data_IF_542115277130
#
_entry.id   IF_542115277130
#
_cell.length_a   1.000
_cell.length_b   1.000
_cell.length_c   1.000
_cell.angle_alpha   90.00
_cell.angle_beta   90.00
_cell.angle_gamma   90.00
#
_symmetry.space_group_name_H-M   'P 1'
#
loop_
_entity.id
_entity.type
_entity.pdbx_description
1 polymer ?
#
# COMPACT_ATOMS: atom_id res chain seq x y z
N UNK A 1 -6.27 16.02 10.02
CA UNK A 1 -6.99 16.65 8.22
C UNK A 1 -6.59 15.30 7.41
N UNK A 2 -7.40 14.32 6.58
CA UNK A 2 -7.07 13.30 6.22
C UNK A 2 -5.93 13.11 5.01
N UNK A 3 -5.48 11.99 4.86
CA UNK A 3 -4.50 11.74 3.63
C UNK A 3 -5.37 12.49 2.42
N UNK A 4 -6.47 12.46 2.28
CA UNK A 4 -7.52 12.51 1.04
C UNK A 4 -7.79 13.63 0.66
N UNK A 5 -7.44 14.85 2.35
CA UNK A 5 -7.31 16.24 2.24
C UNK A 5 -6.14 17.04 1.70
N UNK A 6 -5.25 16.49 1.98
CA UNK A 6 -3.79 16.53 1.52
C UNK A 6 -3.05 16.09 0.66
N UNK A 7 -3.18 15.07 -0.08
CA UNK A 7 -3.05 14.47 -0.71
C UNK A 7 -2.33 15.19 -1.91
N UNK A 8 -0.51 15.44 -2.38
CA UNK A 8 -0.03 16.02 -2.54
C UNK A 8 -0.28 16.32 -4.60
N UNK A 9 0.04 17.82 -4.72
CA UNK A 9 -0.62 17.60 -6.56
C UNK A 9 0.14 16.57 -7.56
N UNK A 10 1.13 15.57 -6.18
CA UNK A 10 1.93 15.12 -7.42
C UNK A 10 0.97 13.54 -7.99
N UNK A 11 -0.58 13.40 -6.86
CA UNK A 11 -1.51 12.35 -7.06
C UNK A 11 -2.76 12.74 -7.70
N UNK A 12 -3.52 12.17 -8.32
CA UNK A 12 -4.63 12.54 -8.23
C UNK A 12 -5.73 11.19 -8.68
N UNK A 13 -6.78 11.29 -7.31
CA UNK A 13 -7.53 9.87 -7.27
C UNK A 13 -8.53 10.15 -8.46
N UNK A 14 -8.13 9.10 -9.11
CA UNK A 14 -9.04 8.74 -10.66
C UNK A 14 -10.34 8.12 -10.17
N UNK A 15 -10.54 6.85 -9.51
CA UNK A 15 -11.48 5.97 -9.13
C UNK A 15 -11.42 6.12 -7.59
N UNK A 16 -12.11 5.41 -6.71
CA UNK A 16 -12.61 4.88 -5.49
C UNK A 16 -13.84 4.36 -5.39
N UNK A 17 -13.92 3.45 -4.06
CA UNK A 17 -14.78 3.10 -3.83
C UNK A 17 -15.73 3.71 -2.39
N UNK A 18 -16.18 2.96 -1.55
CA UNK A 18 -17.52 3.29 -0.30
C UNK A 18 -16.11 3.01 0.99
N UNK A 19 -15.86 4.19 1.95
CA UNK A 19 -15.48 3.70 3.12
C UNK A 19 -15.72 1.74 3.75
N UNK A 20 -14.92 1.48 4.07
CA UNK A 20 -14.81 0.18 4.30
C UNK A 20 -15.17 0.05 5.71
N UNK A 21 -16.31 -1.21 5.81
CA UNK A 21 -17.31 -1.15 7.28
C UNK A 21 -16.25 -1.99 8.12
N UNK A 22 -16.92 -1.40 9.57
CA UNK A 22 -16.30 -1.76 10.56
C UNK A 22 -15.81 -2.96 10.84
N UNK A 23 -16.75 -4.42 10.51
CA UNK A 23 -16.30 -5.81 10.61
C UNK A 23 -15.09 -5.72 9.81
N UNK A 24 -15.33 -5.28 8.41
CA UNK A 24 -14.28 -5.66 7.42
C UNK A 24 -12.91 -5.20 7.78
N UNK A 25 -12.82 -4.03 8.45
CA UNK A 25 -11.47 -3.39 9.53
C UNK A 25 -11.02 -4.38 10.23
N UNK A 26 -11.81 -5.13 11.38
CA UNK A 26 -12.13 -5.86 12.31
C UNK A 26 -11.35 -7.07 11.59
N UNK A 27 -11.72 -7.52 10.37
CA UNK A 27 -11.04 -9.15 10.48
C UNK A 27 -9.93 -8.43 9.76
N UNK A 28 -9.41 -7.74 8.82
CA UNK A 28 -8.00 -7.42 8.51
C UNK A 28 -7.10 -7.22 9.47
N UNK A 29 -7.73 -6.59 10.90
CA UNK A 29 -7.18 -6.41 11.89
C UNK A 29 -6.76 -7.89 12.20
N UNK A 30 -7.50 -8.65 12.38
CA UNK A 30 -7.12 -10.35 12.98
C UNK A 30 -6.63 -10.70 12.64
N UNK A 31 -6.51 -10.62 10.72
CA UNK A 31 -5.74 -11.05 10.11
C UNK A 31 -4.43 -11.16 9.57
N UNK A 32 -3.97 -9.68 9.93
CA UNK A 32 -2.48 -9.39 9.48
C UNK A 32 -1.86 -9.60 11.00
N UNK A 33 -0.11 -10.27 10.23
CA UNK A 33 0.08 -10.42 11.08
C UNK A 33 1.61 -9.81 11.75
N UNK A 34 1.46 -8.04 11.44
CA UNK A 34 1.62 -7.01 11.87
C UNK A 34 1.06 -6.24 12.29
N UNK A 35 1.19 -5.34 13.11
CA UNK A 35 0.33 -4.13 13.31
C UNK A 35 -0.17 -3.55 12.30
N UNK A 36 -1.19 -3.15 12.01
CA UNK A 36 -1.80 -2.42 10.85
C UNK A 36 -1.34 -1.17 10.82
N UNK A 37 -0.52 -0.21 10.15
CA UNK A 37 -0.48 1.47 10.50
C UNK A 37 -1.87 2.44 10.37
N UNK A 38 -1.95 3.00 11.32
CA UNK A 38 -2.74 3.21 11.52
C UNK A 38 -3.42 4.93 10.38
N UNK A 39 -2.45 4.94 9.43
CA UNK A 39 -2.65 6.05 8.53
C UNK A 39 -3.29 5.13 7.23
N UNK A 40 -3.20 4.07 7.03
CA UNK A 40 -3.71 2.52 6.33
C UNK A 40 -5.41 2.01 6.79
N UNK A 41 -4.76 2.27 7.86
CA UNK A 41 -6.85 1.88 9.08
C UNK A 41 -7.73 3.68 8.61
N UNK A 42 -6.50 4.69 8.57
CA UNK A 42 -7.47 6.02 8.01
C UNK A 42 -8.08 6.02 6.76
N UNK A 43 -7.17 5.83 6.02
CA UNK A 43 -7.56 5.58 4.64
C UNK A 43 -8.41 4.83 4.18
N UNK A 44 -8.32 3.80 4.47
CA UNK A 44 -9.62 2.85 4.06
C UNK A 44 -11.18 2.99 4.69
N UNK A 45 -10.49 3.86 6.01
CA UNK A 45 -11.95 4.48 7.03
C UNK A 45 -13.00 5.53 6.13
N UNK A 46 -12.23 5.79 4.48
CA UNK A 46 -12.83 7.28 4.01
C UNK A 46 -13.31 6.58 2.61
N UNK A 47 -12.10 5.62 1.89
CA UNK A 47 -12.72 4.87 0.68
C UNK A 47 -11.86 4.12 0.69
N UNK A 48 -12.22 2.68 -0.17
CA UNK A 48 -11.60 1.47 -0.32
C UNK A 48 -11.28 1.37 -1.83
N UNK A 49 -10.41 0.40 -2.58
CA UNK A 49 -10.13 0.76 -3.95
C UNK A 49 -10.27 1.38 -5.01
N UNK A 50 -8.40 2.32 -3.75
CA UNK A 50 -8.37 3.93 -4.38
C UNK A 50 -7.27 3.67 -5.79
N UNK A 51 -7.86 3.98 -6.91
CA UNK A 51 -6.66 4.45 -8.13
C UNK A 51 -6.22 5.74 -7.92
N UNK A 52 -4.88 5.74 -7.89
CA UNK A 52 -4.13 7.00 -7.29
C UNK A 52 -2.94 6.86 -8.61
N UNK A 53 -3.93 8.10 -9.37
CA UNK A 53 -2.39 8.83 -10.65
C UNK A 53 -1.42 9.49 -10.24
N UNK A 54 -0.16 8.88 -10.64
CA UNK A 54 1.08 9.58 -9.98
C UNK A 54 1.68 10.02 -11.14
N UNK A 55 1.62 11.91 -11.11
CA UNK A 55 2.35 12.45 -12.36
C UNK A 55 2.12 12.01 -13.38
N UNK A 56 0.56 11.63 -14.13
CA UNK A 56 0.25 11.56 -15.06
C UNK A 56 0.99 9.98 -15.74
N UNK A 57 1.65 9.45 -14.62
CA UNK A 57 2.86 8.68 -15.62
C UNK A 57 2.24 7.58 -15.58
N UNK A 58 1.76 6.60 -14.29
CA UNK A 58 1.54 5.14 -13.79
C UNK A 58 0.39 5.55 -12.49
N UNK A 59 -0.29 4.22 -12.32
CA UNK A 59 -1.06 4.50 -10.92
C UNK A 59 -0.35 3.41 -9.78
N UNK A 60 -0.71 3.86 -8.73
CA UNK A 60 -1.00 2.85 -7.59
C UNK A 60 -2.05 2.58 -7.33
N UNK A 61 -2.73 1.47 -6.82
CA UNK A 61 -4.06 1.13 -6.28
C UNK A 61 -3.44 0.84 -5.00
N UNK A 62 -4.77 1.40 -3.79
CA UNK A 62 -4.70 0.80 -2.74
C UNK A 62 -5.66 0.47 -2.61
N UNK A 63 -6.24 -0.92 -2.04
CA UNK A 63 -6.87 -1.85 -1.86
C UNK A 63 -7.86 -1.42 -0.26
N UNK A 64 -9.13 -1.98 -0.29
CA UNK A 64 -9.72 -2.00 0.71
C UNK A 64 -9.38 -3.58 1.84
N UNK A 65 -9.91 -3.56 3.13
CA UNK A 65 -9.84 -4.56 3.76
C UNK A 65 -10.05 -6.17 3.24
N UNK A 66 -10.87 -6.34 2.48
CA UNK A 66 -11.20 -7.47 1.77
C UNK A 66 -10.36 -8.32 0.78
N UNK A 67 -9.90 -7.02 -0.67
CA UNK A 67 -9.11 -7.56 -1.74
C UNK A 67 -7.76 -7.70 -1.05
N UNK A 68 -7.73 -6.87 0.50
CA UNK A 68 -6.15 -6.63 0.64
C UNK A 68 -5.93 -8.55 1.36
N UNK A 69 -7.15 -8.91 2.19
CA UNK A 69 -6.90 -10.29 2.62
C UNK A 69 -6.85 -11.38 1.52
N UNK A 70 -7.55 -11.15 0.31
CA UNK A 70 -7.85 -11.90 -0.50
C UNK A 70 -6.29 -12.07 -1.41
N UNK A 71 -6.09 -10.87 -1.78
CA UNK A 71 -4.55 -10.89 -2.62
C UNK A 71 -3.88 -11.37 -1.38
N UNK A 72 -3.74 -11.20 -0.11
CA UNK A 72 -2.32 -11.32 0.41
C UNK A 72 -2.59 -12.92 0.62
N UNK A 73 -3.33 -13.76 0.31
CA UNK A 73 -3.85 -15.39 1.01
C UNK A 73 -3.55 -15.54 -0.84
N UNK A 74 -4.04 -15.19 -1.67
CA UNK A 74 -3.86 -15.88 -2.69
C UNK A 74 -2.42 -15.34 -3.42
N UNK A 75 -1.55 -14.22 -3.06
CA UNK A 75 -0.32 -14.67 -3.45
C UNK A 75 0.74 -15.34 -2.15
N UNK A 76 0.06 -15.76 -1.73
CA UNK A 76 0.53 -16.29 -0.02
C UNK A 76 2.35 -15.17 0.25
N UNK A 77 1.54 -13.90 0.62
CA UNK A 77 2.47 -12.95 1.05
C UNK A 77 3.37 -13.55 2.31
N UNK A 78 2.39 -13.88 3.25
CA UNK A 78 2.61 -14.15 4.48
C UNK A 78 3.99 -15.78 4.64
N UNK A 79 3.83 -16.26 3.49
CA UNK A 79 5.08 -17.65 3.27
C UNK A 79 6.30 -17.09 2.81
N UNK A 80 5.80 -15.84 1.86
CA UNK A 80 7.54 -15.71 1.53
C UNK A 80 8.27 -14.54 2.25
N UNK A 81 7.61 -13.23 2.47
CA UNK A 81 7.75 -12.53 3.60
C UNK A 81 6.98 -12.38 4.92
N UNK A 82 7.51 -13.17 5.49
CA UNK A 82 6.80 -13.32 6.79
C UNK A 82 6.95 -11.56 7.52
N UNK A 83 5.76 -11.65 8.63
CA UNK A 83 5.58 -10.64 9.07
C UNK A 83 5.29 -9.13 8.59
N UNK A 84 4.29 -9.28 7.24
CA UNK A 84 4.51 -7.99 6.82
C UNK A 84 2.42 -8.67 5.81
N UNK A 85 2.06 -7.14 5.62
CA UNK A 85 0.58 -7.00 4.82
C UNK A 85 1.22 -6.24 3.45
N UNK A 86 0.97 -6.80 2.39
CA UNK A 86 0.38 -6.17 0.96
C UNK A 86 -0.87 -5.28 1.22
N UNK A 87 -0.54 -3.78 0.85
CA UNK A 87 -1.88 -3.24 0.52
C UNK A 87 -2.51 -2.35 -0.41
N UNK A 88 -1.37 -2.96 -1.57
CA UNK A 88 -2.05 -1.99 -2.72
C UNK A 88 -0.74 -2.68 -4.00
N UNK A 89 -1.26 -2.08 -5.08
CA UNK A 89 0.09 -2.23 -6.43
C UNK A 89 -0.06 -1.09 -7.40
N UNK A 90 1.15 -1.38 -8.40
CA UNK A 90 1.63 -0.67 -9.58
C UNK A 90 0.44 -0.53 -10.79
N UNK A 91 0.05 -1.81 -10.61
CA UNK A 91 -0.52 -2.20 -12.09
C UNK A 91 0.71 -2.36 -12.85
N UNK A 92 2.07 -2.08 -12.45
CA UNK A 92 3.29 -3.01 -13.36
C UNK A 92 3.69 -4.65 -12.90
N UNK A 93 3.42 -4.59 -11.66
CA UNK A 93 3.62 -6.44 -11.43
C UNK A 93 4.41 -5.92 -9.79
N UNK A 94 4.29 -4.60 -9.11
CA UNK A 94 4.96 -4.79 -8.11
C UNK A 94 3.67 -4.34 -6.84
N UNK A 95 4.22 -5.12 -6.29
CA UNK A 95 3.34 -5.22 -4.40
C UNK A 95 3.63 -4.24 -3.57
N UNK A 96 2.94 -3.44 -2.84
CA UNK A 96 2.83 -1.72 -2.22
C UNK A 96 2.69 -2.96 -0.25
N UNK A 97 3.47 -2.75 -0.21
CA UNK A 97 3.99 -4.18 0.96
C UNK A 97 4.41 -3.48 2.53
N UNK A 98 3.35 -3.06 3.70
CA UNK A 98 4.10 -2.80 4.84
C UNK A 98 5.24 -4.29 5.37
N UNK A 99 6.41 -3.81 5.95
CA UNK A 99 7.43 -5.00 6.12
C UNK A 99 8.22 -3.92 6.88
N UNK A 100 9.30 -5.02 8.08
CA UNK A 100 10.43 -4.60 8.31
C UNK A 100 11.91 -5.41 7.64
N UNK A 101 12.16 -4.43 6.78
CA UNK A 101 13.50 -4.50 6.08
C UNK A 101 14.41 -3.90 6.19
N UNK A 102 15.61 -3.53 5.23
CA UNK A 102 16.81 -3.50 5.35
C UNK A 102 16.54 -2.19 6.51
N UNK A 103 15.95 -0.90 5.81
CA UNK A 103 15.94 0.20 5.64
C UNK A 103 14.69 0.50 6.86
N UNK A 104 14.81 -0.47 8.00
CA UNK A 104 13.87 -0.64 9.16
C UNK A 104 12.33 -0.46 8.79
N UNK A 105 11.52 -0.99 9.78
CA UNK A 105 9.61 -0.55 9.73
C UNK A 105 9.13 0.23 8.34
N UNK A 106 8.32 0.07 7.47
CA UNK A 106 7.68 0.81 6.80
C UNK A 106 6.93 0.48 5.34
N UNK A 107 6.85 0.84 4.20
CA UNK A 107 6.22 1.09 2.89
C UNK A 107 7.28 0.70 2.17
N UNK A 108 6.93 -0.87 1.53
CA UNK A 108 7.83 -1.16 0.63
C UNK A 108 7.13 -1.19 -0.75
N UNK A 109 8.38 -1.77 -1.51
CA UNK A 109 7.56 -2.36 -3.18
C UNK A 109 8.49 -3.36 -3.57
N UNK A 110 8.02 -4.84 -4.03
CA UNK A 110 8.69 -6.02 -4.37
C UNK A 110 7.94 -6.16 -5.27
N UNK A 111 8.35 -7.06 -6.46
CA UNK A 111 7.93 -7.55 -7.51
C UNK A 111 6.35 -8.87 -7.11
N UNK A 112 5.43 -9.05 -7.54
CA UNK A 112 5.05 -10.40 -7.15
C UNK A 112 5.22 -11.95 -8.19
N UNK A 113 6.25 -11.39 -9.36
CA UNK A 113 6.42 -12.26 -9.92
C UNK A 113 7.76 -13.27 -9.12
N UNK A 114 8.56 -12.14 -7.94
CA UNK A 114 9.75 -12.36 -6.95
C UNK A 114 9.91 -12.22 -5.21
N UNK A 115 8.79 -13.21 -4.85
CA UNK A 115 8.42 -12.13 -3.68
C UNK A 115 9.67 -12.48 -2.59
N UNK A 116 10.66 -11.97 -2.52
CA UNK A 116 11.63 -11.92 -1.74
C UNK A 116 11.86 -10.35 -0.54
N UNK A 117 11.85 -10.69 0.61
CA UNK A 117 12.44 -9.54 1.37
C UNK A 117 13.44 -8.80 1.13
N UNK A 118 14.50 -9.68 0.31
CA UNK A 118 15.78 -9.05 -0.16
C UNK A 118 15.78 -8.21 -1.32
N UNK A 119 14.70 -8.48 -2.11
CA UNK A 119 14.24 -7.59 -3.29
C UNK A 119 13.37 -6.11 -2.68
N UNK A 120 12.76 -6.39 -2.13
CA UNK A 120 11.72 -5.65 -1.39
C UNK A 120 12.72 -3.89 -1.37
N UNK A 121 12.16 -2.80 -1.67
CA UNK A 121 12.85 -1.60 -2.24
C UNK A 121 11.61 -0.44 -0.98
N UNK A 122 12.39 -0.29 -0.18
CA UNK A 122 11.61 0.83 0.61
C UNK A 122 11.54 2.37 0.17
N UNK A 123 9.98 2.42 0.44
CA UNK A 123 9.65 3.38 -0.58
C UNK A 123 9.51 4.87 0.46
N UNK A 124 8.58 4.39 1.75
CA UNK A 124 8.55 5.49 2.61
C UNK A 124 8.25 4.51 3.85
N UNK A 125 8.26 5.70 5.27
CA UNK A 125 7.99 5.23 6.20
C UNK A 125 6.79 5.29 6.55
N UNK A 126 5.73 5.79 6.04
CA UNK A 126 4.54 5.52 6.16
C UNK A 126 3.43 5.75 4.67
N UNK A 127 2.58 5.63 4.48
CA UNK A 127 1.59 5.51 3.80
C UNK A 127 1.16 7.15 3.07
N UNK A 128 1.06 8.05 4.68
CA UNK A 128 1.11 9.46 4.39
C UNK A 128 2.48 10.53 4.31
N UNK A 129 3.60 9.41 4.52
CA UNK A 129 4.56 10.50 3.85
C UNK A 129 4.93 10.19 2.37
N UNK A 130 4.23 8.88 1.70
CA UNK A 130 4.39 9.01 0.40
C UNK A 130 3.35 9.93 -0.13
N UNK A 131 1.87 10.03 0.04
CA UNK A 131 1.27 10.67 -0.49
C UNK A 131 0.47 11.93 -0.16
N UNK A 132 1.45 12.26 0.96
CA UNK A 132 1.24 13.62 1.23
C UNK A 132 2.68 14.40 1.31
N UNK A 133 3.27 13.73 2.11
CA UNK A 133 4.87 14.44 1.61
C UNK A 133 5.88 14.44 1.05
N UNK A 134 5.40 13.55 -0.01
CA UNK A 134 6.30 13.24 -1.28
C UNK A 134 7.34 11.60 -1.45
N UNK A 135 7.50 11.93 -0.09
CA UNK A 135 8.32 10.81 0.04
C UNK A 135 8.67 9.67 -0.36
N UNK A 136 9.46 8.88 -0.94
CA UNK A 136 9.53 7.75 -2.01
C UNK A 136 9.12 8.09 -3.16
N UNK A 137 8.54 9.12 -3.66
CA UNK A 137 8.14 9.47 -5.29
C UNK A 137 9.37 9.06 -6.30
N UNK A 138 10.17 9.53 -6.01
CA UNK A 138 11.09 8.72 -7.24
C UNK A 138 11.42 7.28 -7.70
N UNK A 139 11.20 6.66 -6.32
CA UNK A 139 11.53 5.12 -5.78
C UNK A 139 10.13 4.66 -6.20
N UNK A 140 9.05 5.04 -5.87
CA UNK A 140 7.72 4.52 -6.45
C UNK A 140 7.96 4.48 -8.06
N UNK A 141 8.23 5.64 -8.53
CA UNK A 141 8.13 5.47 -9.96
C UNK A 141 9.41 5.00 -10.59
N UNK A 142 10.53 4.49 -10.04
CA UNK A 142 11.66 4.17 -10.66
C UNK A 142 12.01 3.26 -11.70
N UNK A 143 10.50 2.50 -12.04
CA UNK A 143 10.57 1.44 -13.22
C UNK A 143 9.95 2.32 -14.41
N UNK A 144 9.40 3.89 -14.02
CA UNK A 144 8.35 4.76 -15.33
C UNK A 144 9.19 6.11 -15.60
N UNK A 145 10.70 6.00 -15.23
CA UNK A 145 11.08 7.46 -15.63
C UNK A 145 11.58 7.55 -17.05
#
# INVERSE_FOLDING_TARGET
MSIFEEISSMYSIDSRESPAEKEEISKLLNYSTIEVPFDYIEFISIATEVEIKVKEKMYIRIWGPVDCIEMNEAYHIQKYIPRSLAIGDDEGGNVIIYLEGEGGLGLYMVGFGDLDINDAVKVAPTLRDLLVDNIGIEVIMSGYV
#
